data_IF_384922423380
#
_entry.id   IF_384922423380
#
_cell.length_a   1.000
_cell.length_b   1.000
_cell.length_c   1.000
_cell.angle_alpha   90.00
_cell.angle_beta   90.00
_cell.angle_gamma   90.00
#
_symmetry.space_group_name_H-M   'P 1'
#
loop_
_entity.id
_entity.type
_entity.pdbx_description
1 polymer ?
#
# COMPACT_ATOMS: atom_id res chain seq x y z
N UNK A 1 20.84 25.61 29.60
CA UNK A 1 20.22 24.41 29.06
C UNK A 1 19.33 23.03 30.03
N UNK A 2 19.27 23.82 31.24
CA UNK A 2 19.32 22.60 32.11
C UNK A 2 17.06 22.23 32.61
N UNK A 3 16.53 23.48 31.46
CA UNK A 3 15.40 23.53 31.65
C UNK A 3 14.58 21.99 30.66
N UNK A 4 15.08 21.68 29.80
CA UNK A 4 14.62 21.01 28.82
C UNK A 4 14.63 19.72 29.31
N UNK A 5 15.85 19.28 29.59
CA UNK A 5 16.21 17.90 30.45
C UNK A 5 15.77 17.28 31.73
N UNK A 6 15.24 18.24 32.60
CA UNK A 6 14.83 18.41 33.32
C UNK A 6 13.09 17.76 33.74
N UNK A 7 12.69 17.59 32.72
CA UNK A 7 11.50 17.46 32.80
C UNK A 7 10.99 16.18 33.41
N UNK A 8 9.86 16.22 34.36
CA UNK A 8 9.31 15.04 34.83
C UNK A 8 8.44 14.10 33.89
N UNK A 9 8.44 12.97 33.87
CA UNK A 9 8.30 11.69 33.28
C UNK A 9 6.85 12.01 32.85
N UNK A 10 5.95 12.34 33.53
CA UNK A 10 4.44 12.76 32.88
C UNK A 10 4.19 13.75 31.88
N UNK A 11 4.89 14.79 32.19
CA UNK A 11 5.10 15.48 31.10
C UNK A 11 6.19 15.53 29.91
N UNK A 12 7.28 14.56 29.76
CA UNK A 12 8.16 14.30 28.45
C UNK A 12 6.94 13.61 28.06
N UNK A 13 6.04 12.79 28.45
CA UNK A 13 5.43 11.88 28.00
C UNK A 13 4.38 12.19 26.95
N UNK A 14 3.71 13.50 27.20
CA UNK A 14 2.52 14.50 27.14
C UNK A 14 2.80 15.68 25.75
N UNK A 15 4.49 16.00 26.34
CA UNK A 15 5.50 17.00 24.94
C UNK A 15 6.06 15.98 24.10
N UNK A 16 6.33 14.54 24.12
CA UNK A 16 6.75 13.70 23.21
C UNK A 16 6.64 14.02 21.50
N UNK A 17 5.78 14.28 21.49
CA UNK A 17 6.03 14.18 20.16
C UNK A 17 6.04 15.85 19.35
N UNK A 18 5.64 16.90 20.31
CA UNK A 18 5.86 18.09 20.25
C UNK A 18 7.53 17.90 20.25
N UNK A 19 8.41 17.67 20.97
CA UNK A 19 9.70 17.73 20.83
C UNK A 19 10.31 17.07 19.70
N UNK A 20 9.93 15.97 19.33
CA UNK A 20 10.30 15.16 18.59
C UNK A 20 9.86 15.92 16.94
N UNK A 21 8.82 17.11 16.89
CA UNK A 21 9.02 18.19 15.74
C UNK A 21 9.82 19.09 15.85
N UNK A 22 10.06 19.79 16.86
CA UNK A 22 10.75 20.86 17.02
C UNK A 22 12.02 19.98 16.70
N UNK A 23 12.91 18.86 17.26
CA UNK A 23 13.89 18.58 16.99
C UNK A 23 14.12 18.35 15.50
N UNK A 24 12.84 17.85 14.90
CA UNK A 24 13.29 17.43 13.76
C UNK A 24 13.91 18.87 12.34
N UNK A 25 12.62 20.50 12.72
CA UNK A 25 13.03 21.17 12.68
C UNK A 25 14.47 21.40 12.69
N UNK A 26 15.43 21.44 13.43
CA UNK A 26 15.93 21.87 14.13
C UNK A 26 17.19 20.91 13.21
N UNK A 27 17.52 19.67 13.27
CA UNK A 27 17.81 18.77 12.52
C UNK A 27 17.94 19.01 10.96
N UNK A 28 16.93 19.79 10.49
CA UNK A 28 16.56 19.93 9.12
C UNK A 28 17.18 20.88 8.69
N UNK A 29 17.84 21.84 9.84
CA UNK A 29 18.28 23.53 9.30
C UNK A 29 19.26 23.74 9.59
N UNK A 30 19.73 22.80 10.95
CA UNK A 30 21.51 23.46 11.47
C UNK A 30 22.05 22.10 11.74
N UNK A 31 21.71 20.53 11.01
CA UNK A 31 22.29 19.41 10.97
C UNK A 31 22.26 18.48 12.35
N UNK A 32 22.45 17.18 12.20
CA UNK A 32 22.24 16.12 13.53
C UNK A 32 23.27 17.12 14.54
N UNK A 33 25.00 16.75 14.08
CA UNK A 33 25.75 16.84 15.08
C UNK A 33 25.87 18.40 15.95
N UNK A 34 25.39 19.51 15.44
CA UNK A 34 25.52 20.19 16.20
C UNK A 34 24.20 20.34 17.39
N UNK A 35 23.13 19.66 16.87
CA UNK A 35 22.16 19.64 18.21
C UNK A 35 22.78 18.52 18.95
N UNK A 36 22.92 17.47 18.64
CA UNK A 36 22.92 16.20 19.18
C UNK A 36 24.21 16.87 20.19
N UNK A 37 25.42 17.45 20.18
CA UNK A 37 26.23 17.81 21.38
C UNK A 37 25.52 19.11 22.25
N UNK A 38 24.02 19.57 21.81
CA UNK A 38 23.74 20.63 22.61
C UNK A 38 22.68 19.92 23.58
N UNK A 39 22.30 18.75 23.32
CA UNK A 39 20.87 18.35 23.97
C UNK A 39 21.41 17.36 24.77
N UNK A 40 20.81 17.15 26.41
CA UNK A 40 20.90 15.98 27.54
C UNK A 40 20.51 14.97 27.07
N UNK A 41 21.46 13.99 27.31
CA UNK A 41 21.49 12.67 27.54
C UNK A 41 20.26 11.85 27.00
N UNK A 42 19.24 11.91 27.49
CA UNK A 42 17.90 11.59 27.73
C UNK A 42 17.14 11.60 26.11
N UNK A 43 17.16 12.81 25.38
CA UNK A 43 16.76 12.63 23.96
C UNK A 43 17.92 12.45 22.70
N UNK A 44 18.68 11.58 23.23
CA UNK A 44 19.99 11.44 22.22
C UNK A 44 18.87 10.13 21.41
N UNK A 45 18.78 8.99 21.64
CA UNK A 45 17.89 7.94 21.11
C UNK A 45 16.56 8.63 20.00
N UNK A 46 16.24 9.89 20.80
CA UNK A 46 14.91 10.36 19.69
C UNK A 46 15.58 11.11 18.57
N UNK A 47 17.16 11.92 18.58
CA UNK A 47 17.85 12.06 17.54
C UNK A 47 17.94 11.48 16.59
N UNK A 48 18.38 10.35 17.22
CA UNK A 48 19.06 9.44 16.38
C UNK A 48 17.82 8.52 15.17
N UNK A 49 16.42 8.55 16.15
CA UNK A 49 15.23 8.12 15.35
C UNK A 49 15.24 9.09 14.14
N UNK A 50 15.23 10.24 14.17
CA UNK A 50 14.78 11.61 13.70
C UNK A 50 15.78 11.14 12.46
N UNK A 51 17.34 11.37 12.68
CA UNK A 51 18.38 10.61 11.68
C UNK A 51 17.71 10.09 10.84
N UNK A 52 17.67 8.75 11.13
CA UNK A 52 17.18 7.43 10.52
C UNK A 52 15.42 8.20 9.74
N UNK A 53 14.96 8.44 9.94
CA UNK A 53 13.35 8.59 9.83
C UNK A 53 13.69 10.08 8.18
N UNK A 54 14.66 10.84 8.46
CA UNK A 54 14.75 11.71 7.94
C UNK A 54 15.84 11.37 6.50
N UNK A 55 16.88 10.72 6.77
CA UNK A 55 17.41 9.66 5.75
C UNK A 55 16.40 8.89 4.63
N UNK A 56 15.09 8.36 5.41
CA UNK A 56 14.64 7.43 4.83
C UNK A 56 13.60 8.29 4.34
N UNK A 57 13.06 9.52 4.70
CA UNK A 57 12.46 10.24 4.03
C UNK A 57 12.77 11.07 2.87
N UNK A 58 14.15 11.93 2.89
CA UNK A 58 15.04 11.90 1.92
C UNK A 58 14.73 10.74 0.46
N UNK A 59 15.56 9.58 0.62
CA UNK A 59 15.57 8.44 -0.30
C UNK A 59 14.32 8.16 -1.14
N UNK A 60 12.93 8.01 -0.19
CA UNK A 60 11.76 8.22 -0.62
C UNK A 60 11.30 9.57 -1.58
N UNK A 61 11.82 10.87 -1.27
CA UNK A 61 11.79 11.51 -2.17
C UNK A 61 12.55 11.64 -3.04
N UNK A 62 13.42 10.84 -3.45
CA UNK A 62 14.18 10.97 -4.51
C UNK A 62 14.02 9.83 -5.12
N UNK A 63 13.37 8.70 -4.82
CA UNK A 63 12.66 7.41 -5.51
C UNK A 63 11.45 8.37 -6.63
N UNK A 64 10.63 9.24 -5.56
CA UNK A 64 9.39 10.18 -6.32
C UNK A 64 9.57 10.53 -7.14
N UNK A 65 10.71 11.73 -6.95
CA UNK A 65 11.21 12.51 -8.23
C UNK A 65 11.81 11.80 -9.07
N UNK A 66 12.59 10.81 -9.39
CA UNK A 66 13.23 9.88 -10.15
C UNK A 66 12.29 9.20 -11.01
N UNK A 67 11.15 8.50 -10.57
CA UNK A 67 9.75 7.78 -11.31
C UNK A 67 8.51 9.13 -11.58
N UNK A 68 8.81 10.43 -11.59
CA UNK A 68 8.33 11.17 -12.05
C UNK A 68 9.14 12.04 -12.83
N UNK A 69 9.53 11.80 -14.47
CA UNK A 69 10.60 12.17 -15.07
C UNK A 69 10.53 14.30 -14.68
N UNK A 70 11.39 14.96 -14.44
CA UNK A 70 11.86 15.92 -15.50
C UNK A 70 10.61 17.09 -15.29
N UNK A 71 10.63 17.81 -14.52
CA UNK A 71 10.35 19.14 -14.45
C UNK A 71 10.77 19.98 -13.76
N UNK A 72 11.74 20.66 -14.28
CA UNK A 72 12.35 22.46 -13.45
C UNK A 72 11.79 22.67 -12.54
N UNK A 73 13.30 23.44 -11.79
CA UNK A 73 13.74 24.33 -11.05
C UNK A 73 12.24 25.44 -11.67
N UNK A 74 11.73 25.65 -10.41
CA UNK A 74 11.04 27.48 -11.01
C UNK A 74 10.50 27.49 -9.28
N UNK A 75 10.68 28.29 -8.62
CA UNK A 75 9.97 29.31 -7.17
C UNK A 75 8.51 29.48 -8.00
N UNK A 76 7.58 28.71 -8.01
CA UNK A 76 6.18 29.80 -7.69
C UNK A 76 4.96 28.60 -6.66
N UNK A 77 4.47 29.13 -5.89
CA UNK A 77 3.50 28.30 -5.19
C UNK A 77 2.28 28.15 -6.23
N UNK A 78 2.48 26.76 -6.76
CA UNK A 78 1.34 27.00 -8.01
C UNK A 78 0.55 25.97 -7.06
N UNK A 79 -0.86 26.69 -7.51
CA UNK A 79 -2.28 26.57 -6.55
C UNK A 79 -2.11 24.88 -6.43
N UNK A 80 -2.30 24.60 -5.61
CA UNK A 80 -3.12 22.99 -5.19
C UNK A 80 -3.85 22.39 -6.14
N UNK A 81 -3.80 21.56 -7.00
CA UNK A 81 -4.71 20.99 -7.95
C UNK A 81 -4.74 19.36 -7.02
N UNK A 82 -6.23 19.47 -6.42
CA UNK A 82 -7.33 18.07 -6.12
C UNK A 82 -6.82 16.98 -6.80
N UNK A 83 -5.73 16.27 -6.71
CA UNK A 83 -5.38 14.94 -5.97
C UNK A 83 -5.45 14.45 -5.28
N UNK A 84 -6.15 13.37 -5.53
CA UNK A 84 -6.20 12.31 -4.33
C UNK A 84 -5.30 11.88 -3.64
N UNK A 85 -4.06 11.84 -4.33
CA UNK A 85 -2.76 11.32 -3.80
C UNK A 85 -2.25 12.05 -3.03
N UNK A 86 -1.85 13.65 -3.26
CA UNK A 86 -1.78 14.94 -2.45
C UNK A 86 -2.36 14.82 -1.65
N UNK A 87 -3.51 15.08 -1.59
CA UNK A 87 -4.15 14.94 -0.36
C UNK A 87 -3.92 14.26 1.20
N UNK A 88 -4.19 13.19 0.43
CA UNK A 88 -3.07 11.98 0.82
C UNK A 88 -1.76 11.94 1.81
N UNK A 89 -0.65 12.85 0.81
CA UNK A 89 0.44 12.86 0.83
C UNK A 89 0.50 13.76 2.39
N UNK A 90 -0.42 14.94 2.57
CA UNK A 90 -0.28 16.20 3.02
C UNK A 90 -0.82 15.45 4.55
N UNK A 91 -2.10 15.01 4.24
CA UNK A 91 -2.86 14.39 5.88
C UNK A 91 -1.92 13.22 5.99
N UNK A 92 -0.91 12.61 5.81
CA UNK A 92 0.17 11.59 6.47
C UNK A 92 1.71 12.59 7.01
N UNK A 93 1.52 13.70 6.40
CA UNK A 93 2.78 14.64 7.10
C UNK A 93 1.89 15.76 8.48
N UNK A 94 0.83 15.85 8.74
CA UNK A 94 0.44 16.80 9.52
C UNK A 94 -0.91 15.92 10.70
N UNK A 95 -0.90 14.63 10.58
CA UNK A 95 -1.94 13.88 11.96
C UNK A 95 -0.97 13.77 12.97
N UNK A 96 -1.70 15.21 14.37
CA UNK A 96 -1.30 14.92 15.62
C UNK A 96 -3.40 14.79 15.69
N UNK A 97 -3.71 13.36 15.73
CA UNK A 97 -4.28 12.80 17.49
C UNK A 97 -5.81 13.75 17.29
N UNK A 98 -6.99 12.78 16.30
CA UNK A 98 -8.29 13.01 17.58
C UNK A 98 -8.13 11.31 17.30
N UNK A 99 -8.89 11.19 18.38
CA UNK A 99 -9.53 9.56 18.98
C UNK A 99 -10.49 8.60 18.66
N UNK A 100 -10.86 9.42 17.04
CA UNK A 100 -11.46 8.77 16.01
C UNK A 100 -10.69 7.83 14.79
N UNK A 101 -9.59 8.03 14.99
CA UNK A 101 -7.88 6.96 14.28
C UNK A 101 -8.60 5.46 13.79
N UNK A 102 -9.09 4.77 14.94
CA UNK A 102 -8.99 3.24 15.22
C UNK A 102 -9.54 3.19 14.41
N UNK A 103 -10.74 3.71 13.67
CA UNK A 103 -11.60 3.36 12.99
C UNK A 103 -10.91 3.21 11.23
N UNK A 104 -10.13 4.30 10.59
CA UNK A 104 -9.17 4.57 9.78
C UNK A 104 -8.15 4.10 9.35
N UNK A 105 -7.23 3.10 10.24
CA UNK A 105 -6.70 2.46 10.46
C UNK A 105 -7.37 0.52 10.01
N UNK A 106 -8.22 0.65 10.41
CA UNK A 106 -8.65 -0.47 10.24
C UNK A 106 -9.51 -0.94 8.88
N UNK A 107 -9.64 0.68 8.30
CA UNK A 107 -10.04 0.36 6.82
C UNK A 107 -8.37 0.42 5.80
N UNK A 108 -7.68 0.56 6.57
CA UNK A 108 -6.52 0.44 5.93
C UNK A 108 -5.59 -1.04 5.89
N UNK A 109 -5.81 -1.60 6.87
CA UNK A 109 -5.59 -2.92 6.69
C UNK A 109 -6.78 -4.02 6.09
N UNK A 110 -7.94 -3.40 6.28
CA UNK A 110 -9.22 -3.99 6.06
C UNK A 110 -9.04 -4.37 3.74
N UNK A 111 -8.18 -3.00 3.63
CA UNK A 111 -8.20 -2.52 2.26
C UNK A 111 -6.93 -3.95 0.96
N UNK A 112 -5.78 -3.96 2.17
CA UNK A 112 -4.98 -5.50 1.85
C UNK A 112 -5.38 -6.87 1.96
N UNK A 113 -6.19 -7.05 2.69
CA UNK A 113 -6.85 -8.37 2.76
C UNK A 113 -8.50 -8.93 2.33
N UNK A 114 -8.95 -8.42 1.77
CA UNK A 114 -10.20 -8.19 0.88
C UNK A 114 -10.46 -9.50 0.57
N UNK A 115 -10.70 -10.52 1.17
CA UNK A 115 -11.39 -11.62 0.46
C UNK A 115 -12.95 -11.85 0.72
N UNK A 116 -13.13 -12.12 -0.10
CA UNK A 116 -14.68 -12.12 -0.93
C UNK A 116 -15.39 -13.45 -0.21
N UNK A 117 -16.49 -13.62 0.28
CA UNK A 117 -16.96 -14.63 0.65
C UNK A 117 -18.31 -14.96 0.18
N UNK A 118 -18.38 -15.79 -1.02
CA UNK A 118 -19.57 -16.15 -1.56
C UNK A 118 -20.66 -17.14 -0.99
N UNK A 119 -21.81 -16.01 -0.46
CA UNK A 119 -23.23 -16.87 -0.11
C UNK A 119 -23.75 -18.08 -1.05
N UNK A 120 -24.42 -18.70 0.03
CA UNK A 120 -25.31 -19.90 -1.06
C UNK A 120 -26.38 -19.77 -1.75
N UNK A 121 -26.18 -20.02 -2.80
CA UNK A 121 -27.63 -19.59 -3.77
C UNK A 121 -28.84 -20.03 -3.48
N UNK A 122 -29.27 -20.48 -1.77
CA UNK A 122 -30.40 -20.93 -1.10
C UNK A 122 -30.47 -19.92 0.04
N UNK A 123 -31.44 -19.39 0.97
CA UNK A 123 -31.75 -18.40 1.55
C UNK A 123 -31.05 -19.39 3.18
N UNK A 124 -30.11 -19.90 2.66
CA UNK A 124 -29.55 -21.01 4.43
C UNK A 124 -28.49 -19.95 4.73
N UNK A 125 -28.46 -19.66 5.95
CA UNK A 125 -27.03 -19.26 6.41
C UNK A 125 -25.93 -19.92 6.00
N UNK A 126 -24.25 -19.47 5.82
CA UNK A 126 -23.12 -20.24 5.54
C UNK A 126 -22.92 -21.07 6.55
N UNK A 127 -22.75 -22.02 6.81
CA UNK A 127 -22.41 -23.59 7.73
C UNK A 127 -20.47 -23.32 7.35
N UNK A 128 -19.56 -22.60 8.54
CA UNK A 128 -19.05 -22.65 8.71
C UNK A 128 -17.84 -23.88 8.92
N UNK A 129 -18.66 -25.15 9.64
CA UNK A 129 -18.05 -26.15 9.78
C UNK A 129 -17.98 -27.28 8.62
N UNK A 130 -18.05 -27.05 7.27
CA UNK A 130 -18.47 -27.95 6.15
C UNK A 130 -17.18 -27.51 5.90
N UNK A 131 -16.58 -29.00 5.08
CA UNK A 131 -15.33 -29.36 4.70
C UNK A 131 -14.90 -28.01 3.24
N UNK A 132 -15.86 -27.90 2.59
CA UNK A 132 -16.49 -27.46 1.37
C UNK A 132 -16.23 -25.46 1.71
N UNK A 133 -16.57 -25.08 3.10
CA UNK A 133 -16.26 -24.03 3.32
C UNK A 133 -15.34 -23.07 2.66
N UNK A 134 -14.05 -23.45 2.50
CA UNK A 134 -12.98 -22.65 2.33
C UNK A 134 -12.71 -22.48 0.81
N UNK A 135 -13.47 -23.28 0.00
CA UNK A 135 -13.53 -22.79 -1.19
C UNK A 135 -14.29 -21.70 -1.65
N UNK A 136 -15.34 -21.32 -0.71
CA UNK A 136 -16.25 -19.97 -1.18
C UNK A 136 -15.19 -19.10 -0.57
N UNK A 137 -14.08 -18.51 -0.36
CA UNK A 137 -13.53 -17.70 0.10
C UNK A 137 -12.64 -17.48 -1.13
N UNK A 138 -13.14 -16.02 -2.20
CA UNK A 138 -12.59 -16.16 -2.87
C UNK A 138 -11.89 -14.43 -3.02
N UNK A 139 -10.52 -14.53 -3.97
CA UNK A 139 -9.90 -13.40 -3.80
C UNK A 139 -9.90 -12.03 -4.41
N UNK A 140 -11.08 -12.34 -5.27
CA UNK A 140 -11.70 -11.30 -6.37
C UNK A 140 -13.51 -11.57 -6.06
N UNK A 141 -14.21 -10.14 -6.32
CA UNK A 141 -15.38 -10.30 -6.27
C UNK A 141 -16.55 -10.46 -7.08
N UNK A 142 -17.52 -12.02 -7.00
CA UNK A 142 -17.89 -12.64 -7.95
C UNK A 142 -19.01 -12.15 -8.64
N UNK A 143 -19.19 -10.73 -8.25
CA UNK A 143 -20.28 -9.97 -9.14
C UNK A 143 -19.71 -9.22 -9.73
N UNK A 144 -17.93 -9.05 -9.94
CA UNK A 144 -17.53 -8.13 -11.41
C UNK A 144 -17.22 -8.76 -12.16
N UNK A 145 -17.61 -9.09 -13.34
CA UNK A 145 -17.30 -9.49 -14.35
C UNK A 145 -15.88 -8.76 -14.67
N UNK A 146 -15.42 -10.26 -15.03
CA UNK A 146 -13.67 -9.85 -14.90
C UNK A 146 -13.33 -8.82 -16.31
N UNK A 147 -12.72 -7.74 -16.25
CA UNK A 147 -12.66 -6.75 -17.29
C UNK A 147 -11.71 -7.20 -17.93
N UNK A 148 -11.33 -8.24 -18.81
CA UNK A 148 -10.61 -8.78 -19.69
C UNK A 148 -10.27 -8.28 -21.02
N UNK A 149 -10.60 -6.89 -20.57
CA UNK A 149 -9.22 -5.82 -21.36
C UNK A 149 -8.02 -5.67 -21.41
N UNK A 150 -7.20 -6.23 -19.94
CA UNK A 150 -5.76 -5.99 -20.27
C UNK A 150 -5.06 -7.62 -21.05
N UNK A 151 -4.62 -7.05 -22.00
CA UNK A 151 -4.12 -8.56 -23.29
C UNK A 151 -2.91 -8.44 -22.62
N UNK A 152 -2.93 -9.31 -21.54
CA UNK A 152 -1.53 -10.15 -21.54
C UNK A 152 -0.85 -11.29 -22.38
N UNK A 153 0.67 -11.11 -22.42
CA UNK A 153 1.37 -11.84 -23.26
C UNK A 153 1.38 -13.09 -23.63
N UNK A 154 0.75 -13.82 -22.44
CA UNK A 154 0.83 -15.16 -22.01
C UNK A 154 -0.91 -15.57 -22.21
N UNK A 155 -1.17 -16.78 -22.07
CA UNK A 155 -2.15 -17.76 -22.03
C UNK A 155 -2.85 -17.68 -20.98
N UNK A 156 -3.94 -17.47 -20.69
CA UNK A 156 -4.65 -16.93 -18.89
C UNK A 156 -5.80 -18.08 -19.12
N UNK A 157 -6.26 -18.58 -18.11
CA UNK A 157 -7.50 -19.22 -17.78
C UNK A 157 -8.39 -18.63 -17.58
N UNK A 158 -9.91 -19.23 -18.24
CA UNK A 158 -11.53 -17.99 -17.47
C UNK A 158 -11.36 -17.74 -16.01
N UNK A 159 -9.93 -18.35 -15.47
CA UNK A 159 -10.11 -18.51 -13.52
C UNK A 159 -9.34 -17.37 -13.76
N UNK A 160 -8.08 -17.07 -14.10
CA UNK A 160 -7.18 -15.66 -14.39
C UNK A 160 -6.00 -16.43 -14.10
N UNK A 161 -5.94 -17.81 -13.84
CA UNK A 161 -4.57 -18.33 -13.66
C UNK A 161 -3.76 -18.20 -14.89
N UNK A 162 -2.31 -18.14 -15.07
CA UNK A 162 -1.21 -17.71 -15.96
C UNK A 162 -0.84 -19.45 -16.12
N UNK A 163 -1.16 -19.86 -18.08
CA UNK A 163 -0.23 -20.89 -18.14
C UNK A 163 0.96 -20.95 -18.50
N UNK A 164 1.97 -21.24 -18.09
CA UNK A 164 3.38 -21.23 -18.06
C UNK A 164 3.70 -22.29 -19.18
N UNK A 165 3.98 -22.93 -20.15
CA UNK A 165 4.22 -23.78 -20.23
C UNK A 165 5.92 -23.91 -20.56
N UNK A 166 6.23 -24.63 -20.20
CA UNK A 166 7.71 -25.05 -20.38
C UNK A 166 8.75 -25.38 -22.01
N UNK A 167 7.50 -25.22 -23.28
CA UNK A 167 8.62 -25.11 -24.30
C UNK A 167 8.69 -23.35 -24.56
N UNK A 168 9.79 -23.04 -25.02
CA UNK A 168 10.49 -22.02 -25.79
C UNK A 168 9.17 -22.57 -26.95
N UNK A 169 9.27 -21.00 -27.88
CA UNK A 169 8.54 -21.15 -29.41
C UNK A 169 8.77 -22.36 -29.98
N UNK A 170 7.43 -22.49 -30.60
CA UNK A 170 7.23 -23.20 -32.08
C UNK A 170 5.65 -22.37 -32.70
N UNK A 171 5.53 -21.41 -33.25
CA UNK A 171 5.04 -20.89 -34.39
C UNK A 171 3.75 -21.23 -34.49
N UNK A 172 3.27 -20.56 -35.85
CA UNK A 172 1.81 -19.71 -35.90
C UNK A 172 1.22 -21.14 -35.99
N UNK A 173 -0.41 -21.05 -35.22
CA UNK A 173 -1.72 -21.36 -35.12
C UNK A 173 -3.01 -21.04 -35.28
N UNK A 174 -2.84 -19.62 -36.55
CA UNK A 174 -4.70 -19.69 -37.08
C UNK A 174 -5.21 -21.11 -37.45
N UNK A 175 -5.81 -21.26 -36.32
CA UNK A 175 -6.16 -22.88 -36.93
C UNK A 175 -7.90 -23.58 -36.19
N UNK A 176 -8.69 -23.26 -36.74
CA UNK A 176 -10.12 -23.60 -37.13
C UNK A 176 -10.40 -23.57 -35.41
N UNK A 177 -11.44 -22.54 -35.58
CA UNK A 177 -12.45 -22.73 -33.91
C UNK A 177 -13.06 -24.49 -34.00
N UNK A 178 -13.01 -25.01 -35.30
CA UNK A 178 -13.46 -26.53 -36.00
C UNK A 178 -12.94 -27.25 -35.25
N UNK A 179 -11.73 -27.04 -34.71
CA UNK A 179 -10.94 -28.80 -34.14
C UNK A 179 -10.86 -28.54 -32.50
N UNK A 180 -11.49 -27.39 -32.02
CA UNK A 180 -12.29 -27.18 -30.59
C UNK A 180 -13.39 -27.77 -30.42
N UNK A 181 -14.44 -27.75 -31.03
CA UNK A 181 -15.61 -28.07 -31.14
C UNK A 181 -15.42 -29.84 -31.46
N UNK A 182 -14.19 -30.14 -32.06
CA UNK A 182 -14.57 -31.61 -32.28
C UNK A 182 -13.74 -32.64 -31.23
N UNK A 183 -13.02 -31.69 -30.24
CA UNK A 183 -12.39 -32.38 -29.50
C UNK A 183 -13.58 -32.38 -27.90
N UNK A 184 -14.60 -31.17 -27.99
CA UNK A 184 -15.60 -30.93 -26.92
C UNK A 184 -16.69 -31.82 -27.39
N UNK A 185 -17.04 -32.53 -28.62
CA UNK A 185 -17.73 -33.34 -29.01
C UNK A 185 -16.76 -34.79 -28.46
N UNK A 186 -15.72 -35.40 -28.05
CA UNK A 186 -15.07 -35.76 -28.02
C UNK A 186 -15.34 -35.96 -26.53
N UNK A 187 -15.21 -35.51 -25.66
CA UNK A 187 -15.31 -35.30 -24.21
C UNK A 187 -16.64 -35.76 -23.93
N UNK A 188 -17.68 -35.17 -24.72
CA UNK A 188 -18.98 -35.54 -24.33
C UNK A 188 -19.88 -34.41 -23.44
N UNK A 189 -19.13 -33.62 -23.69
CA UNK A 189 -19.81 -32.28 -22.76
C UNK A 189 -20.75 -31.51 -23.48
N UNK A 190 -21.88 -31.91 -24.07
CA UNK A 190 -23.20 -31.39 -24.41
C UNK A 190 -23.54 -29.98 -23.91
N UNK A 191 -23.18 -28.76 -24.24
CA UNK A 191 -23.97 -27.61 -23.61
C UNK A 191 -25.71 -28.60 -23.89
#
# INVERSE_FOLDING_TARGET
MESIGSMRDDMRRHFRVKLKNIFTKFIRKFGFEMIDSMVPEEYHRVLVNIRKAEARSRRQRALKRGASGSESEDETPKQNGDSIEEILAETDSEDEGNEKGEKAAKKRLMKQSRAWLKEGEEDDPLNFLDQNVAQRVLATKPDLRPKTSIKHQFPVTSDGRLVIGQKAKDEEMNGSEDETNKILEEVGVKT
#
